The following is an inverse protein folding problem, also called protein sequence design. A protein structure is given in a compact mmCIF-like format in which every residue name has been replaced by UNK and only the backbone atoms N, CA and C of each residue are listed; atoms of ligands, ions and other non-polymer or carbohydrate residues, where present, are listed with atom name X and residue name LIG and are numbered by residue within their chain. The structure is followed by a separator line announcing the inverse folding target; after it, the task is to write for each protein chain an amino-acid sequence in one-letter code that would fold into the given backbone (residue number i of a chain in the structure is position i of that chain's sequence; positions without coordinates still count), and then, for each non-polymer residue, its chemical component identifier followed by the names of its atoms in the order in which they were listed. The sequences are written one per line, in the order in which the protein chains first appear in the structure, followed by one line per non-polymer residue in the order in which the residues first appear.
data_IF_938096502915
#
_entry.id   IF_938096502915
#
_cell.length_a   1.000
_cell.length_b   1.000
_cell.length_c   1.000
_cell.angle_alpha   90.00
_cell.angle_beta   90.00
_cell.angle_gamma   90.00
#
_symmetry.space_group_name_H-M   'P 1'
#
loop_
_entity.id
_entity.type
_entity.pdbx_description
1 polymer ?
#
# COMPACT_ATOMS: atom_id res chain seq x y z
N UNK A 1 0.37 13.95 -6.80
CA UNK A 1 0.01 13.73 -5.03
C UNK A 1 -0.25 12.61 -4.98
N UNK A 2 -0.42 11.87 -3.91
CA UNK A 2 -0.75 10.62 -3.00
C UNK A 2 -1.46 10.45 -1.92
N UNK A 3 -2.53 9.16 -2.36
CA UNK A 3 -3.44 9.50 -1.53
C UNK A 3 -4.07 8.02 -1.26
N UNK A 4 -3.82 7.40 0.14
CA UNK A 4 -4.59 6.14 0.51
C UNK A 4 -5.85 6.03 1.00
N UNK A 5 -6.78 4.88 0.61
CA UNK A 5 -7.60 5.07 0.87
C UNK A 5 -8.29 3.71 1.07
N UNK A 6 -8.88 3.16 2.37
CA UNK A 6 -9.42 2.10 2.72
C UNK A 6 -10.91 1.35 2.81
N UNK A 7 -10.78 0.50 2.29
CA UNK A 7 -12.35 -0.35 2.83
C UNK A 7 -12.31 -1.73 3.83
N UNK A 8 -13.30 -1.88 4.13
CA UNK A 8 -12.98 -3.90 4.75
C UNK A 8 -12.15 -4.68 3.93
N UNK A 9 -11.03 -4.77 4.61
CA UNK A 9 -10.09 -6.11 3.82
C UNK A 9 -9.09 -5.70 2.69
N UNK A 10 -9.59 -4.44 2.35
CA UNK A 10 -8.59 -3.62 1.55
C UNK A 10 -8.02 -2.24 1.77
N UNK A 11 -6.76 -2.14 1.22
CA UNK A 11 -6.38 -0.88 0.84
C UNK A 11 -5.74 -0.53 -0.36
N UNK A 12 -5.78 0.92 -0.59
CA UNK A 12 -5.87 1.76 -1.96
C UNK A 12 -4.89 2.55 -1.92
N UNK A 13 -3.20 2.43 -2.32
CA UNK A 13 -3.18 3.62 -2.92
C UNK A 13 -2.97 4.51 -4.18
N UNK A 14 -3.22 5.53 -3.98
CA UNK A 14 -3.26 6.11 -5.61
C UNK A 14 -2.53 7.40 -5.41
N UNK A 15 -1.70 7.62 -6.52
CA UNK A 15 -0.52 8.68 -7.39
C UNK A 15 -0.93 8.97 -8.77
N UNK A 16 -0.55 10.38 -8.85
CA UNK A 16 -0.45 10.82 -10.33
C UNK A 16 0.34 10.66 -11.04
N UNK A 17 1.69 10.05 -10.04
CA UNK A 17 3.13 9.90 -10.61
C UNK A 17 3.33 8.69 -10.75
N UNK A 18 4.34 7.73 -11.10
CA UNK A 18 5.05 6.75 -11.19
C UNK A 18 6.07 6.54 -9.76
N UNK A 19 5.56 5.99 -8.62
CA UNK A 19 6.44 6.10 -7.51
C UNK A 19 6.84 4.45 -7.24
N UNK A 20 7.67 3.99 -6.39
CA UNK A 20 7.90 2.31 -5.75
C UNK A 20 7.42 2.69 -4.36
N UNK A 21 6.21 1.74 -4.37
CA UNK A 21 5.43 1.59 -3.07
C UNK A 21 6.27 0.46 -2.17
N UNK A 22 6.22 0.41 -0.95
CA UNK A 22 6.42 -0.72 -0.07
C UNK A 22 5.25 -0.62 0.87
N UNK A 23 4.75 -2.26 0.94
CA UNK A 23 3.23 -1.89 2.25
C UNK A 23 4.19 -3.10 3.13
N UNK A 24 4.05 -2.83 4.68
CA UNK A 24 4.56 -3.71 5.03
C UNK A 24 3.45 -4.29 6.62
N UNK A 25 3.51 -5.33 7.21
CA UNK A 25 2.35 -5.22 8.15
C UNK A 25 3.71 -5.84 9.17
N UNK A 26 3.35 -5.48 10.62
CA UNK A 26 4.24 -5.86 11.78
C UNK A 26 5.80 -5.28 11.04
N UNK A 27 6.40 -4.57 10.33
CA UNK A 27 7.42 -4.78 9.89
C UNK A 27 8.14 -5.39 8.93
N UNK A 28 6.92 -6.62 8.60
CA UNK A 28 7.70 -7.65 7.33
C UNK A 28 6.96 -6.82 6.06
N UNK A 29 7.51 -7.32 4.46
CA UNK A 29 7.11 -6.72 3.45
C UNK A 29 5.98 -7.95 2.41
N UNK A 30 4.54 -7.41 2.76
CA UNK A 30 3.45 -7.34 2.33
C UNK A 30 3.67 -7.84 0.80
N UNK A 31 3.66 -6.68 0.16
CA UNK A 31 3.96 -6.37 -1.14
C UNK A 31 4.97 -4.90 -1.49
N UNK A 32 5.65 -5.03 -3.03
CA UNK A 32 6.32 -3.83 -3.14
C UNK A 32 6.46 -3.58 -4.90
N UNK A 33 6.58 -2.99 -5.11
CA UNK A 33 6.63 -2.45 -6.08
C UNK A 33 6.64 -1.26 -6.60
N UNK A 34 7.18 -1.06 -8.37
CA UNK A 34 6.51 0.21 -9.07
C UNK A 34 5.02 0.63 -9.34
N UNK A 35 4.07 1.50 -9.08
CA UNK A 35 3.26 2.09 -8.99
C UNK A 35 3.06 3.04 -9.77
N UNK A 36 2.05 3.43 -11.46
CA UNK A 36 2.04 4.53 -12.30
C UNK A 36 0.91 4.94 -12.03
N UNK A 37 -0.31 4.27 -11.30
CA UNK A 37 -1.60 5.17 -11.21
C UNK A 37 -1.91 4.88 -9.32
N UNK A 38 -2.54 3.59 -9.54
CA UNK A 38 -2.90 2.81 -8.22
C UNK A 38 -1.99 1.61 -7.55
N UNK A 39 -2.34 1.00 -6.49
CA UNK A 39 -1.66 -0.14 -5.99
C UNK A 39 -2.77 -0.93 -5.20
N UNK A 40 -3.70 -1.83 -5.05
CA UNK A 40 -4.07 -1.97 -4.15
C UNK A 40 -3.87 -4.11 -3.47
N UNK A 41 -3.68 -3.76 -1.95
CA UNK A 41 -3.68 -4.71 -1.55
C UNK A 41 -4.96 -5.24 -0.74
N UNK A 42 -4.84 -6.56 -0.54
CA UNK A 42 -6.34 -7.43 -0.13
C UNK A 42 -5.83 -8.11 1.14
N UNK A 43 -6.50 -7.74 2.06
CA UNK A 43 -5.96 -8.09 3.51
C UNK A 43 -6.94 -9.28 4.22
N UNK A 44 -6.90 -10.53 4.64
CA UNK A 44 -7.15 -11.40 4.82
C UNK A 44 -8.44 -11.22 6.18
N UNK A 45 -9.28 -11.62 6.31
CA UNK A 45 -9.93 -11.58 7.68
C UNK A 45 -9.47 -11.72 9.01
N UNK A 46 -9.45 -10.84 9.94
CA UNK A 46 -8.65 -11.16 11.00
C UNK A 46 -7.17 -10.72 10.61
N UNK A 47 -6.76 -10.48 9.56
CA UNK A 47 -5.54 -9.38 9.56
C UNK A 47 -4.96 -8.20 11.03
N UNK A 48 -4.45 -9.07 12.23
CA UNK A 48 -4.08 -7.86 12.96
C UNK A 48 -2.61 -7.05 12.91
N UNK A 49 -2.68 -6.30 13.52
CA UNK A 49 -1.21 -5.49 13.37
C UNK A 49 -1.38 -4.38 12.44
N UNK A 50 -0.08 -3.62 12.51
CA UNK A 50 0.16 -2.42 11.93
C UNK A 50 0.70 -2.56 10.96
N UNK A 51 -0.43 -1.98 9.78
CA UNK A 51 -0.05 -1.88 8.48
C UNK A 51 0.58 -0.20 8.02
N UNK A 52 1.84 -0.61 7.42
CA UNK A 52 2.61 0.76 7.03
C UNK A 52 2.82 0.76 5.46
N UNK A 53 2.59 1.95 4.69
CA UNK A 53 3.30 1.91 3.18
C UNK A 53 4.08 3.18 3.39
N UNK A 54 5.12 2.68 2.58
CA UNK A 54 6.44 3.68 2.30
C UNK A 54 6.38 4.08 0.78
N UNK A 55 5.96 5.44 0.65
CA UNK A 55 6.28 5.88 -1.06
C UNK A 55 7.67 6.04 -1.04
N UNK A 56 8.40 5.98 -1.91
CA UNK A 56 9.36 6.27 -2.84
C UNK A 56 9.19 7.15 -4.38
N UNK A 57 9.72 8.39 -4.41
CA UNK A 57 9.65 9.07 -5.52
C UNK A 57 11.24 8.95 -6.24
N UNK A 58 10.72 8.87 -7.17
CA UNK A 58 12.52 9.06 -8.06
C UNK A 58 12.90 10.67 -8.17
#
# INVERSE_FOLDING_TARGET
SYWLSGSVNQLLLQSEFSITYNWTLNGEILEQGPMVRNATILLDEGTDGNISCSVKNH
#
